data_IF_411142185435
#
_entry.id   IF_411142185435
#
_cell.length_a   1.000
_cell.length_b   1.000
_cell.length_c   1.000
_cell.angle_alpha   90.00
_cell.angle_beta   90.00
_cell.angle_gamma   90.00
#
_symmetry.space_group_name_H-M   'P 1'
#
loop_
_entity.id
_entity.type
_entity.pdbx_description
1 polymer ?
#
# COMPACT_ATOMS: atom_id res chain seq x y z
N UNK A 1 5.34 7.48 -3.76
CA UNK A 1 5.25 8.22 -4.57
C UNK A 1 3.99 8.54 -4.48
N UNK A 2 3.41 9.91 -4.93
CA UNK A 2 1.67 10.41 -5.02
C UNK A 2 1.43 10.35 -6.28
N UNK A 3 0.51 10.14 -6.59
CA UNK A 3 -0.26 9.84 -8.14
C UNK A 3 -2.10 10.31 -7.89
N UNK A 4 -2.26 10.42 -8.71
CA UNK A 4 -3.49 10.60 -9.16
C UNK A 4 -4.33 9.20 -9.52
N UNK A 5 -5.85 9.01 -8.52
CA UNK A 5 -6.77 8.10 -8.83
C UNK A 5 -7.98 8.55 -8.74
N UNK A 6 -8.94 8.57 -9.83
CA UNK A 6 -10.18 9.13 -9.67
C UNK A 6 -10.42 10.47 -9.59
N UNK A 7 -9.38 11.05 -9.67
CA UNK A 7 -9.48 12.85 -9.16
C UNK A 7 -8.92 13.25 -7.76
N UNK A 8 -8.33 11.89 -7.25
CA UNK A 8 -7.68 12.34 -5.78
C UNK A 8 -6.38 11.67 -5.76
N UNK A 9 -5.77 12.79 -5.11
CA UNK A 9 -4.12 12.62 -4.51
C UNK A 9 -4.08 11.07 -3.71
N UNK A 10 -3.40 10.17 -4.24
CA UNK A 10 -3.40 9.24 -3.78
C UNK A 10 -1.63 8.62 -3.46
N UNK A 11 -1.16 8.31 -2.29
CA UNK A 11 0.19 7.81 -1.94
C UNK A 11 0.11 6.26 -2.38
N UNK A 12 1.08 6.03 -3.30
CA UNK A 12 1.79 4.49 -3.70
C UNK A 12 2.98 4.40 -3.70
N UNK A 13 3.31 3.15 -3.58
CA UNK A 13 4.30 2.37 -3.09
C UNK A 13 4.61 1.40 -4.10
N UNK A 14 5.84 1.24 -4.76
CA UNK A 14 6.04 -0.13 -5.91
C UNK A 14 6.59 -1.29 -5.24
N UNK A 15 5.95 -2.23 -4.95
CA UNK A 15 6.84 -3.48 -3.96
C UNK A 15 8.30 -3.51 -4.48
N UNK A 16 9.04 -3.14 -3.71
CA UNK A 16 10.64 -3.75 -4.32
C UNK A 16 11.29 -3.82 -3.40
N UNK A 17 12.45 -4.59 -3.14
CA UNK A 17 13.45 -5.03 -2.27
C UNK A 17 14.77 -3.73 -2.19
N UNK A 18 14.79 -3.85 -3.39
CA UNK A 18 16.21 -2.57 -4.26
C UNK A 18 15.39 -0.93 -4.06
N UNK A 19 14.14 -0.67 -4.51
CA UNK A 19 13.51 0.83 -4.32
C UNK A 19 14.25 1.70 -3.74
N UNK A 20 14.19 2.50 -3.64
CA UNK A 20 13.74 3.59 -2.30
C UNK A 20 12.70 3.91 -1.89
N UNK A 21 12.54 3.45 -0.40
CA UNK A 21 11.29 3.09 0.21
C UNK A 21 10.87 4.41 0.56
N UNK A 22 9.79 5.22 0.54
CA UNK A 22 9.35 6.05 1.65
C UNK A 22 9.18 5.88 2.60
N UNK A 23 9.16 7.12 3.60
CA UNK A 23 9.15 7.05 5.27
C UNK A 23 8.46 6.25 5.78
N UNK A 24 7.08 6.34 5.45
CA UNK A 24 5.98 5.47 5.91
C UNK A 24 6.18 3.83 5.44
N UNK A 25 6.98 3.78 4.46
CA UNK A 25 7.19 1.80 4.13
C UNK A 25 8.90 1.33 4.85
N UNK A 26 9.87 2.13 5.10
CA UNK A 26 10.72 1.67 6.38
C UNK A 26 9.89 2.12 7.91
N UNK A 27 9.08 2.68 8.42
CA UNK A 27 8.10 2.47 9.53
C UNK A 27 6.98 1.12 9.53
N UNK A 28 6.47 1.13 8.56
CA UNK A 28 5.70 0.23 8.42
C UNK A 28 6.27 -1.42 8.53
N UNK A 29 8.12 -1.44 7.86
CA UNK A 29 8.52 -3.05 8.12
C UNK A 29 8.78 -2.63 9.70
N UNK A 30 9.72 -2.02 10.30
CA UNK A 30 9.90 -1.55 11.62
C UNK A 30 9.17 -2.29 12.32
N UNK A 31 7.88 -1.85 12.31
CA UNK A 31 6.30 -1.75 13.20
C UNK A 31 5.68 -3.55 12.48
N UNK A 32 6.49 -4.51 11.86
CA UNK A 32 6.00 -5.56 11.21
C UNK A 32 4.91 -5.70 10.82
N UNK A 33 4.56 -4.65 10.20
CA UNK A 33 3.05 -4.46 9.77
C UNK A 33 3.90 -5.15 8.11
N UNK A 34 4.70 -4.78 7.59
CA UNK A 34 5.33 -5.18 6.47
C UNK A 34 6.08 -6.40 6.31
N UNK A 35 6.43 -7.61 6.18
CA UNK A 35 7.23 -8.83 6.15
C UNK A 35 7.56 -8.86 5.00
N UNK A 36 8.59 -9.36 4.67
CA UNK A 36 9.24 -9.99 3.73
C UNK A 36 8.83 -11.70 3.74
N UNK A 37 7.87 -12.56 2.75
CA UNK A 37 7.80 -13.93 2.60
C UNK A 37 8.59 -14.34 0.97
N UNK A 38 9.83 -14.83 1.09
CA UNK A 38 10.48 -14.85 -0.01
C UNK A 38 10.20 -13.68 -0.94
N UNK A 39 10.07 -14.09 -2.29
CA UNK A 39 9.71 -12.56 -3.17
C UNK A 39 8.81 -11.55 -3.30
N UNK A 40 7.60 -11.86 -1.92
CA UNK A 40 6.31 -11.72 -1.80
C UNK A 40 6.34 -10.47 -0.71
N UNK A 41 5.51 -9.45 -0.49
CA UNK A 41 5.21 -8.47 0.42
C UNK A 41 4.40 -9.44 1.53
N UNK A 42 4.37 -9.58 2.50
CA UNK A 42 3.45 -9.85 4.13
C UNK A 42 2.74 -8.48 4.84
N UNK A 43 1.84 -8.33 4.65
CA UNK A 43 1.11 -6.95 4.92
C UNK A 43 -0.04 -7.53 6.00
N UNK A 44 0.39 -7.00 7.98
CA UNK A 44 -0.36 -7.17 8.62
C UNK A 44 -1.79 -6.38 8.25
N UNK A 45 -3.30 -7.02 8.65
CA UNK A 45 -4.35 -6.12 8.29
C UNK A 45 -4.44 -5.59 9.79
N UNK A 46 -4.17 -6.14 10.98
CA UNK A 46 -4.48 -6.05 12.36
C UNK A 46 -3.99 -4.93 13.26
N UNK A 47 -2.94 -4.12 12.48
CA UNK A 47 -2.21 -3.31 13.13
C UNK A 47 -3.24 -1.91 12.62
N UNK A 48 -3.81 -2.00 11.97
CA UNK A 48 -4.85 -0.90 11.55
C UNK A 48 -6.07 -0.65 12.50
N UNK A 49 -6.48 -0.12 13.70
CA UNK A 49 -7.52 -0.37 14.22
C UNK A 49 -7.60 1.22 15.15
N UNK A 50 -8.88 2.06 14.76
CA UNK A 50 -8.93 3.62 14.89
C UNK A 50 -9.34 3.88 16.34
N UNK A 51 -8.74 4.87 16.87
CA UNK A 51 -8.98 6.25 17.62
C UNK A 51 -8.29 7.02 17.72
N UNK A 52 -8.34 8.41 17.22
CA UNK A 52 -7.96 9.61 18.10
C UNK A 52 -6.41 9.49 18.01
N UNK A 53 -6.07 9.95 16.83
CA UNK A 53 -6.20 11.61 16.60
C UNK A 53 -4.52 11.11 15.41
N UNK A 54 -3.13 10.82 15.56
CA UNK A 54 -2.26 10.98 15.06
C UNK A 54 -1.01 10.31 14.91
N UNK A 55 -1.09 8.72 15.14
CA UNK A 55 0.27 7.80 14.99
C UNK A 55 -0.84 6.68 13.91
N UNK A 56 0.11 6.26 12.51
CA UNK A 56 1.16 7.51 12.21
C UNK A 56 1.08 7.22 10.49
N UNK A 57 0.92 8.27 9.74
CA UNK A 57 1.30 8.14 8.14
C UNK A 57 0.85 6.48 7.16
N UNK A 58 0.20 5.90 7.66
CA UNK A 58 -0.36 4.90 7.67
C UNK A 58 -1.66 4.19 8.40
N UNK A 59 -2.93 5.10 8.09
CA UNK A 59 -3.79 4.99 8.53
C UNK A 59 -4.57 4.40 7.08
N UNK A 60 -4.89 2.86 7.22
CA UNK A 60 -5.56 1.68 6.25
C UNK A 60 -7.10 2.10 6.59
N UNK A 61 -7.42 3.28 5.79
CA UNK A 61 -9.04 3.63 6.43
C UNK A 61 -9.63 2.85 5.98
N UNK A 62 -10.78 2.53 6.72
CA UNK A 62 -12.40 2.13 6.39
C UNK A 62 -12.31 1.37 5.09
N UNK A 63 -12.51 0.22 4.35
CA UNK A 63 -12.75 0.01 3.52
C UNK A 63 -11.90 -0.45 2.17
N UNK A 64 -12.03 -1.64 1.92
CA UNK A 64 -12.25 -2.53 0.49
C UNK A 64 -10.83 -2.69 0.03
N UNK A 65 -9.88 -3.55 1.47
CA UNK A 65 -9.14 -4.85 0.81
C UNK A 65 -10.41 -5.82 0.41
N UNK A 66 -10.66 -5.68 -1.31
CA UNK A 66 -11.43 -6.41 -1.52
C UNK A 66 -10.84 -8.52 -1.36
N UNK A 67 -12.39 -8.69 -0.39
CA UNK A 67 -12.16 -10.12 -0.40
C UNK A 67 -12.49 -10.91 -1.86
N UNK A 68 -10.88 -11.13 -2.16
CA UNK A 68 -10.75 -11.40 -3.69
C UNK A 68 -9.51 -12.46 -3.83
N UNK A 69 -9.05 -13.14 -3.06
CA UNK A 69 -8.26 -14.19 -3.19
C UNK A 69 -8.13 -14.17 -1.92
N UNK A 70 -8.64 -15.56 -1.66
CA UNK A 70 -7.98 -17.10 -0.39
C UNK A 70 -7.56 -16.24 0.95
N UNK A 71 -8.32 -16.91 1.69
CA UNK A 71 -8.61 -17.85 2.93
C UNK A 71 -7.88 -17.06 4.50
N UNK A 72 -8.70 -16.87 5.04
CA UNK A 72 -8.42 -16.81 6.25
C UNK A 72 -7.34 -15.99 7.40
N UNK A 73 -6.53 -15.43 7.13
CA UNK A 73 -5.39 -14.79 7.65
C UNK A 73 -5.72 -13.08 7.81
N UNK A 74 -5.01 -12.58 9.00
CA UNK A 74 -5.44 -11.30 9.60
C UNK A 74 -4.08 -10.19 8.45
N UNK A 75 -3.83 -10.66 7.32
CA UNK A 75 -2.51 -10.81 6.22
C UNK A 75 -3.22 -10.57 4.81
N UNK A 76 -2.34 -9.67 4.04
CA UNK A 76 -2.41 -9.39 2.53
C UNK A 76 -1.11 -9.72 2.33
N UNK A 77 -1.05 -10.33 0.87
CA UNK A 77 0.28 -11.00 -0.02
C UNK A 77 0.30 -9.60 -1.33
N UNK A 78 1.57 -8.86 -1.46
CA UNK A 78 2.20 -8.35 -2.89
C UNK A 78 3.27 -9.05 -3.18
N UNK A 79 3.35 -8.57 -4.68
CA UNK A 79 4.56 -9.33 -5.57
C UNK A 79 5.14 -8.26 -5.95
N UNK A 80 6.62 -8.36 -6.09
CA UNK A 80 7.35 -7.74 -6.42
C UNK A 80 7.02 -6.93 -8.23
N UNK A 81 7.15 -5.69 -7.96
CA UNK A 81 6.16 -4.81 -8.93
C UNK A 81 4.83 -4.29 -9.12
N UNK A 82 4.11 -4.86 -8.14
CA UNK A 82 3.26 -4.57 -7.31
C UNK A 82 3.00 -3.56 -6.86
N UNK A 83 1.92 -2.67 -6.95
CA UNK A 83 2.05 -0.85 -6.25
C UNK A 83 1.13 -1.32 -4.57
N UNK A 84 1.52 -0.53 -3.66
CA UNK A 84 0.64 -0.79 -2.38
C UNK A 84 -0.07 0.44 -2.24
N UNK A 85 -1.29 0.93 -2.53
CA UNK A 85 -1.71 1.83 -2.21
C UNK A 85 -2.03 2.16 -0.91
N UNK A 86 -1.83 2.79 -0.17
CA UNK A 86 -2.15 2.78 1.58
C UNK A 86 -3.19 4.09 1.30
N UNK A 87 -3.23 4.73 0.72
CA UNK A 87 -4.43 5.64 0.52
C UNK A 87 -5.89 5.23 0.67
N UNK A 88 -6.08 3.90 -0.31
CA UNK A 88 -7.03 2.98 -0.08
C UNK A 88 -6.93 1.60 0.01
N UNK A 89 -5.95 1.46 1.06
CA UNK A 89 -5.76 0.63 1.66
C UNK A 89 -5.33 -0.73 0.76
N UNK A 90 -4.60 -0.64 -0.25
CA UNK A 90 -5.12 -1.81 -1.27
C UNK A 90 -3.55 -2.32 -2.26
N UNK A 91 -3.20 -3.82 -2.25
CA UNK A 91 -2.56 -4.13 -3.03
C UNK A 91 -3.06 -3.86 -4.48
N UNK A 92 -2.14 -3.40 -5.88
CA UNK A 92 -2.75 -3.53 -7.01
C UNK A 92 -1.68 -4.03 -7.95
N UNK A 93 -2.09 -4.54 -9.42
CA UNK A 93 -0.85 -4.84 -10.36
C UNK A 93 -0.11 -4.02 -10.79
N UNK A 94 0.88 -4.18 -11.30
CA UNK A 94 1.18 -2.96 -12.28
C UNK A 94 0.45 -2.54 -13.32
N UNK A 95 0.07 -3.66 -14.30
CA UNK A 95 -1.46 -3.69 -15.43
C UNK A 95 -2.32 -2.97 -14.68
N UNK A 96 -3.14 -2.85 -13.59
CA UNK A 96 -4.23 -2.24 -13.28
C UNK A 96 -3.25 -0.74 -12.83
N UNK A 97 -2.19 -0.34 -11.94
CA UNK A 97 -1.70 0.43 -11.50
C UNK A 97 -1.39 1.53 -12.95
N UNK A 98 -1.11 1.02 -14.02
CA UNK A 98 -0.70 1.42 -15.24
C UNK A 98 -2.27 2.48 -15.91
N UNK A 99 -3.26 1.69 -15.88
CA UNK A 99 -4.13 1.80 -16.70
C UNK A 99 -5.19 2.73 -15.61
N UNK A 100 -4.89 2.78 -14.59
CA UNK A 100 -6.16 3.46 -13.50
C UNK A 100 -5.50 4.86 -12.78
N UNK A 101 -3.82 4.76 -12.26
CA UNK A 101 -2.98 5.69 -12.12
C UNK A 101 -2.63 6.61 -12.99
N UNK A 102 -2.48 7.91 -12.45
CA UNK A 102 -1.68 8.86 -13.49
C UNK A 102 -0.85 9.27 -11.93
N UNK A 103 0.34 9.87 -12.75
CA UNK A 103 1.01 10.44 -12.16
C UNK A 103 0.86 11.86 -12.46
N UNK A 104 1.10 12.63 -10.95
CA UNK A 104 0.61 14.20 -11.39
C UNK A 104 2.37 14.65 -12.11
N UNK A 105 1.93 14.69 -13.08
CA UNK A 105 3.46 15.69 -13.54
C UNK A 105 2.07 17.27 -13.37
N UNK A 106 3.00 17.68 -12.60
CA UNK A 106 2.82 19.12 -12.31
C UNK A 106 3.23 19.81 -13.71
N UNK A 107 2.14 20.30 -14.60
CA UNK A 107 2.26 21.39 -15.90
C UNK A 107 2.43 22.36 -15.36
N UNK A 108 3.56 23.00 -15.71
CA UNK A 108 4.72 24.36 -15.13
C UNK A 108 4.07 25.24 -16.07
#
# INVERSE_FOLDING_TARGET
MEVKYKNKSVEVWEISKTNEQPDWVKQAFKENYLSWYDDRLKILLTGINPTAKRNIKLGIMNGILSVGQGFGGTYAMGNIGDFLDITNGRVISKKYFIKHYYIKIDDE
#
